data_IF_088148650459
#
_entry.id   IF_088148650459
#
_cell.length_a   1.000
_cell.length_b   1.000
_cell.length_c   1.000
_cell.angle_alpha   90.00
_cell.angle_beta   90.00
_cell.angle_gamma   90.00
#
_symmetry.space_group_name_H-M   'P 1'
#
loop_
_entity.id
_entity.type
_entity.pdbx_description
1 polymer ?
#
# COMPACT_ATOMS: atom_id res chain seq x y z
N UNK A 1 4.60 -12.32 -23.88
CA UNK A 1 3.88 -13.16 -22.28
C UNK A 1 5.35 -12.65 -21.20
N UNK A 2 6.83 -13.12 -21.60
CA UNK A 2 7.55 -12.87 -20.70
C UNK A 2 7.88 -11.31 -20.13
N UNK A 3 7.26 -10.34 -20.93
CA UNK A 3 7.51 -8.96 -20.42
C UNK A 3 7.10 -8.36 -19.08
N UNK A 4 5.59 -8.73 -19.01
CA UNK A 4 4.90 -8.56 -17.72
C UNK A 4 5.54 -9.22 -16.45
N UNK A 5 6.27 -9.89 -16.27
CA UNK A 5 6.41 -10.71 -15.42
C UNK A 5 7.96 -9.57 -15.06
N UNK A 6 8.86 -9.93 -15.66
CA UNK A 6 9.78 -8.49 -15.90
C UNK A 6 9.44 -7.53 -14.95
N UNK A 7 8.42 -6.78 -15.95
CA UNK A 7 7.66 -5.73 -15.35
C UNK A 7 7.42 -5.94 -13.42
N UNK A 8 6.05 -6.64 -13.33
CA UNK A 8 5.98 -7.62 -11.98
C UNK A 8 7.11 -7.66 -10.93
N UNK A 9 7.78 -7.96 -11.26
CA UNK A 9 9.33 -8.55 -10.56
C UNK A 9 10.20 -7.51 -10.38
N UNK A 10 10.76 -6.27 -11.35
CA UNK A 10 10.70 -4.97 -10.90
C UNK A 10 10.15 -4.04 -10.32
N UNK A 11 8.65 -3.80 -10.21
CA UNK A 11 8.19 -3.02 -9.40
C UNK A 11 8.00 -3.77 -7.44
N UNK A 12 8.37 -5.13 -7.84
CA UNK A 12 8.39 -5.49 -6.13
C UNK A 12 9.87 -5.62 -5.58
N UNK A 13 10.84 -5.68 -6.34
CA UNK A 13 12.26 -5.22 -5.93
C UNK A 13 12.55 -3.84 -5.48
N UNK A 14 11.57 -2.89 -6.57
CA UNK A 14 11.49 -1.52 -6.46
C UNK A 14 11.19 -1.08 -5.24
N UNK A 15 9.92 -1.74 -4.99
CA UNK A 15 9.10 -1.70 -3.62
C UNK A 15 9.79 -2.11 -2.74
N UNK A 16 10.15 -3.12 -2.56
CA UNK A 16 11.31 -3.33 -1.37
C UNK A 16 12.23 -2.96 -0.54
N UNK A 17 13.04 -2.41 -1.96
CA UNK A 17 14.52 -1.35 -1.58
C UNK A 17 13.97 -0.01 -1.62
N UNK A 18 12.46 0.57 -1.93
CA UNK A 18 12.07 1.89 -1.50
C UNK A 18 11.60 2.57 -0.31
N UNK A 19 10.81 0.78 0.40
CA UNK A 19 10.41 1.44 1.64
C UNK A 19 10.92 2.21 2.29
N UNK A 20 12.32 1.61 2.97
CA UNK A 20 13.49 2.10 4.15
C UNK A 20 13.50 3.26 3.71
N UNK A 21 13.36 3.89 1.97
CA UNK A 21 13.77 5.24 1.97
C UNK A 21 12.04 6.18 2.69
N UNK A 22 10.99 5.09 2.56
CA UNK A 22 9.92 6.34 2.85
C UNK A 22 10.15 7.39 4.16
N UNK A 23 9.72 8.56 3.97
CA UNK A 23 9.68 9.73 4.78
C UNK A 23 8.80 8.81 6.03
N UNK A 24 8.93 9.04 7.74
CA UNK A 24 8.23 9.05 8.48
C UNK A 24 7.50 10.58 9.47
N UNK A 25 8.07 11.59 8.44
CA UNK A 25 7.10 12.56 8.76
C UNK A 25 5.61 13.16 8.47
N UNK A 26 4.91 13.16 9.57
CA UNK A 26 3.84 13.36 9.16
C UNK A 26 3.12 14.39 7.64
N UNK A 27 2.34 14.07 7.44
CA UNK A 27 1.81 14.24 6.07
C UNK A 27 1.33 16.18 6.57
N UNK A 28 0.65 16.55 5.10
CA UNK A 28 0.80 18.06 5.65
C UNK A 28 -0.51 18.54 6.41
N UNK A 29 -1.42 17.61 6.29
CA UNK A 29 -2.75 18.09 6.64
C UNK A 29 -2.90 17.89 8.39
N UNK A 30 -2.00 16.38 8.80
CA UNK A 30 -1.65 16.18 10.10
C UNK A 30 -0.95 17.26 10.76
N UNK A 31 0.20 17.69 9.95
CA UNK A 31 1.42 18.38 10.34
C UNK A 31 0.70 20.04 11.13
N UNK A 32 -0.13 20.10 9.81
CA UNK A 32 -1.05 21.34 10.51
C UNK A 32 -1.83 21.10 11.54
N UNK A 33 -2.81 20.18 11.39
CA UNK A 33 -3.75 19.76 13.18
C UNK A 33 -3.10 19.72 13.69
N UNK A 34 -0.98 19.17 14.05
CA UNK A 34 -0.80 18.81 15.44
C UNK A 34 -0.39 20.55 15.66
N UNK A 35 -0.29 21.73 14.72
CA UNK A 35 0.40 22.90 14.84
C UNK A 35 -0.46 23.90 15.35
N UNK A 36 -2.32 23.37 14.75
CA UNK A 36 -3.00 24.31 15.88
C UNK A 36 -3.98 22.96 17.20
N UNK A 37 -3.21 22.71 17.52
CA UNK A 37 -3.37 21.70 18.73
C UNK A 37 -4.95 20.77 18.35
N UNK A 38 -5.26 20.20 17.27
CA UNK A 38 -6.25 19.61 16.65
C UNK A 38 -6.02 18.22 17.20
N UNK A 39 -6.42 17.22 17.94
CA UNK A 39 -5.95 16.09 18.38
C UNK A 39 -7.20 15.39 17.28
N UNK A 40 -6.35 14.48 16.73
CA UNK A 40 -7.00 13.36 16.00
C UNK A 40 -7.68 12.09 16.70
N UNK A 41 -9.01 11.94 16.53
CA UNK A 41 -10.11 11.40 17.04
C UNK A 41 -10.02 10.16 16.17
N UNK A 42 -10.11 9.00 17.18
CA UNK A 42 -10.41 7.46 17.10
C UNK A 42 -11.18 6.89 15.77
N UNK A 43 -10.88 6.62 14.65
CA UNK A 43 -11.97 6.69 13.46
C UNK A 43 -12.16 5.21 13.89
N UNK A 44 -14.20 5.25 13.74
CA UNK A 44 -14.74 4.53 14.02
C UNK A 44 -14.93 2.94 13.06
N UNK A 45 -13.92 3.06 12.36
CA UNK A 45 -13.17 2.11 11.45
C UNK A 45 -11.81 2.29 11.04
N UNK A 46 -11.14 1.85 11.19
CA UNK A 46 -9.04 2.33 10.83
C UNK A 46 -8.85 1.41 9.44
N UNK A 47 -10.12 1.00 8.94
CA UNK A 47 -9.58 -0.14 7.39
C UNK A 47 -9.06 -1.37 7.46
N UNK A 48 -9.03 -2.24 6.44
CA UNK A 48 -7.92 -3.78 6.56
C UNK A 48 -6.37 -2.75 6.58
N UNK A 49 -5.92 -2.18 6.44
CA UNK A 49 -4.51 -1.91 6.25
C UNK A 49 -4.22 -0.05 6.87
N UNK A 50 -4.32 -0.17 7.96
CA UNK A 50 -4.09 1.62 8.04
C UNK A 50 -2.99 1.32 8.21
N UNK A 51 -2.28 2.67 7.79
CA UNK A 51 -1.15 3.60 7.53
C UNK A 51 -0.22 2.32 6.75
N UNK A 52 -1.13 2.20 5.75
CA UNK A 52 -0.09 0.64 4.83
C UNK A 52 0.24 -0.62 5.78
N UNK A 53 -0.08 -0.14 6.73
CA UNK A 53 0.79 -1.90 7.94
C UNK A 53 -0.34 -3.02 8.03
N UNK A 54 -0.35 -4.17 8.57
CA UNK A 54 -0.81 -5.10 8.82
C UNK A 54 -0.74 -5.32 10.21
N UNK A 55 -1.69 -5.20 10.87
CA UNK A 55 -1.70 -4.94 12.49
C UNK A 55 -0.86 -6.55 12.98
N UNK A 56 -1.30 -7.41 12.48
CA UNK A 56 -1.27 -8.70 13.10
C UNK A 56 0.74 -9.14 12.66
N UNK A 57 1.52 -8.06 12.55
CA UNK A 57 3.10 -8.42 11.72
C UNK A 57 3.69 -7.22 12.74
N UNK A 58 4.76 -7.72 14.22
CA UNK A 58 5.57 -6.88 14.65
C UNK A 58 6.47 -5.92 13.90
N UNK A 59 6.55 -7.11 13.03
CA UNK A 59 8.36 -6.12 12.06
C UNK A 59 7.55 -4.55 11.04
N UNK A 60 7.76 -3.17 11.17
CA UNK A 60 7.26 -2.51 10.14
C UNK A 60 7.67 -2.60 8.67
N UNK A 61 8.52 -3.18 8.81
CA UNK A 61 9.35 -3.22 7.14
C UNK A 61 8.43 -4.40 6.13
N UNK A 62 8.59 -5.31 7.19
CA UNK A 62 7.44 -6.85 6.78
C UNK A 62 6.03 -6.13 6.45
N UNK A 63 5.87 -5.78 7.36
CA UNK A 63 4.33 -4.80 7.85
C UNK A 63 3.74 -4.26 6.62
N UNK A 64 4.95 -3.00 6.06
CA UNK A 64 4.40 -2.32 4.93
C UNK A 64 4.81 -2.94 3.43
N UNK A 65 6.21 -3.89 3.59
CA UNK A 65 6.28 -4.79 2.37
C UNK A 65 4.92 -5.43 2.06
N UNK A 66 4.39 -6.74 2.99
CA UNK A 66 3.26 -7.27 2.68
C UNK A 66 2.28 -6.37 2.42
N UNK A 67 1.81 -5.21 3.02
CA UNK A 67 0.59 -4.82 2.97
C UNK A 67 0.85 -3.96 1.23
N UNK A 68 1.93 -3.54 0.90
CA UNK A 68 1.87 -3.17 -0.58
C UNK A 68 1.83 -4.26 -1.61
N UNK A 69 2.54 -5.28 -1.44
CA UNK A 69 2.64 -6.21 -2.18
C UNK A 69 1.56 -7.30 -2.35
N UNK A 70 0.50 -7.16 -1.16
CA UNK A 70 -0.80 -7.15 -1.01
C UNK A 70 -1.89 -6.37 -2.41
N UNK A 71 -1.54 -5.09 -2.08
CA UNK A 71 -1.62 -4.43 -2.88
C UNK A 71 -1.70 -4.23 -4.32
N UNK A 72 -0.44 -4.64 -4.64
CA UNK A 72 -0.29 -4.76 -6.45
C UNK A 72 -1.21 -6.14 -6.68
N UNK A 73 -1.07 -7.19 -6.10
CA UNK A 73 -1.50 -8.26 -6.73
C UNK A 73 -2.85 -7.85 -6.20
N UNK A 74 -3.87 -7.10 -5.61
CA UNK A 74 -5.17 -7.13 -5.75
C UNK A 74 -5.84 -6.14 -6.73
N UNK A 75 -4.79 -5.40 -7.21
CA UNK A 75 -5.42 -4.80 -8.19
C UNK A 75 -4.87 -5.25 -9.64
N UNK A 76 -4.02 -5.70 -9.41
CA UNK A 76 -3.57 -6.86 -10.69
C UNK A 76 -4.43 -7.53 -11.12
N UNK A 77 -5.36 -8.43 -9.98
CA UNK A 77 -6.23 -9.46 -9.97
C UNK A 77 -7.35 -9.01 -10.83
N UNK A 78 -8.02 -7.70 -9.86
CA UNK A 78 -9.22 -6.98 -10.44
C UNK A 78 -9.49 -6.81 -11.68
N UNK A 79 -8.21 -5.87 -12.08
CA UNK A 79 -7.84 -5.56 -13.59
C UNK A 79 -8.13 -6.60 -14.58
N UNK A 80 -7.32 -7.72 -13.92
CA UNK A 80 -6.86 -8.71 -15.48
C UNK A 80 -8.35 -9.38 -15.58
N UNK A 81 -9.20 -9.31 -14.00
CA UNK A 81 -10.30 -10.26 -14.28
C UNK A 81 -11.59 -9.08 -14.95
N UNK A 82 -11.46 -8.20 -14.51
CA UNK A 82 -12.44 -6.80 -15.41
C UNK A 82 -12.12 -7.31 -17.08
N UNK A 83 -11.15 -6.81 -17.05
CA UNK A 83 -10.61 -7.30 -18.75
C UNK A 83 -11.16 -8.66 -19.49
N UNK A 84 -11.12 -9.79 -18.42
CA UNK A 84 -11.53 -10.99 -19.20
C UNK A 84 -12.69 -11.30 -19.13
N UNK A 85 -13.77 -10.52 -18.40
CA UNK A 85 -14.84 -10.08 -18.48
C UNK A 85 -15.59 -9.41 -19.36
N UNK A 86 -15.17 -8.15 -19.56
CA UNK A 86 -15.32 -6.89 -20.68
C UNK A 86 -14.72 -7.49 -22.04
N UNK A 87 -13.60 -8.27 -22.04
CA UNK A 87 -13.48 -8.79 -23.45
C UNK A 87 -13.84 -9.94 -24.17
N UNK A 88 -14.49 -11.00 -22.97
CA UNK A 88 -15.23 -12.09 -23.57
C UNK A 88 -16.44 -11.24 -24.40
N UNK A 89 -16.08 -11.99 -25.68
CA UNK A 89 -16.87 -12.22 -26.65
C UNK A 89 -18.02 -13.12 -26.21
#
# INVERSE_FOLDING_TARGET
MKGYLKALVLTLVCLAILIPLASNAPDGLEKVAETLGIEEHEPIWSGLMPDYTIPTIDNPYLSTLLAGTAGVFLVLCVTFLLGKLIVKK
#
